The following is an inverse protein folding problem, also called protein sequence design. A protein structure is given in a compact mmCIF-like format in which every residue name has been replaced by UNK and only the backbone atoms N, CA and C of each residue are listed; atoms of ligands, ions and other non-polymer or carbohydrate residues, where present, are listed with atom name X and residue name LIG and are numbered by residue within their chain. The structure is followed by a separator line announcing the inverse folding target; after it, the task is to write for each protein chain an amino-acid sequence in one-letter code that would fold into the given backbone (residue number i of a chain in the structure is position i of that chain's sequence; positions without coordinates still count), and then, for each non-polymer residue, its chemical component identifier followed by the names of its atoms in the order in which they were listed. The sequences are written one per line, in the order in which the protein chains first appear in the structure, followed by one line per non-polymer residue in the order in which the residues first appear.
data_IF_040240348753
#
_entry.id   IF_040240348753
#
_cell.length_a   1.000
_cell.length_b   1.000
_cell.length_c   1.000
_cell.angle_alpha   90.00
_cell.angle_beta   90.00
_cell.angle_gamma   90.00
#
_symmetry.space_group_name_H-M   'P 1'
#
loop_
_entity.id
_entity.type
_entity.pdbx_description
1 polymer ?
#
# COMPACT_ATOMS: atom_id res chain seq x y z
N UNK A 1 -1.60 -6.68 12.67
CA UNK A 1 -2.87 -6.71 12.24
C UNK A 1 -3.61 -5.96 12.47
N UNK A 2 -3.93 -5.70 11.14
CA UNK A 2 -4.75 -3.79 11.13
C UNK A 2 -6.31 -3.98 11.96
N UNK A 3 -6.75 -5.20 11.07
CA UNK A 3 -8.68 -5.17 10.87
C UNK A 3 -9.17 -6.27 11.73
N UNK A 4 -8.06 -7.53 12.16
CA UNK A 4 -8.81 -8.68 12.64
C UNK A 4 -9.74 -8.31 13.62
N UNK A 5 -10.93 -8.79 13.70
CA UNK A 5 -12.02 -8.71 15.04
C UNK A 5 -11.94 -8.60 16.38
N UNK A 6 -11.76 -7.86 17.52
CA UNK A 6 -11.79 -8.25 18.43
C UNK A 6 -12.55 -8.51 19.29
N UNK A 7 -12.30 -9.18 20.91
CA UNK A 7 -12.99 -9.63 21.86
C UNK A 7 -14.00 -10.30 21.16
N UNK A 8 -13.90 -11.54 19.81
CA UNK A 8 -14.57 -12.61 19.75
C UNK A 8 -14.09 -14.21 19.87
N UNK A 9 -13.51 -13.81 21.10
CA UNK A 9 -12.49 -15.50 21.44
C UNK A 9 -12.44 -16.41 20.58
N UNK A 10 -11.94 -15.40 19.29
CA UNK A 10 -11.35 -16.88 17.90
C UNK A 10 -10.04 -15.47 17.42
N UNK A 11 -9.39 -16.31 17.17
CA UNK A 11 -7.91 -16.10 16.54
C UNK A 11 -7.34 -14.87 17.02
N UNK A 12 -6.46 -13.83 16.53
CA UNK A 12 -5.81 -12.66 16.83
C UNK A 12 -6.77 -11.57 16.85
N UNK A 13 -6.53 -10.18 17.26
CA UNK A 13 -6.83 -8.94 17.06
C UNK A 13 -5.93 -7.94 16.30
N UNK A 14 -7.07 -7.04 15.31
CA UNK A 14 -6.34 -6.06 14.94
C UNK A 14 -6.13 -4.61 15.77
N UNK A 15 -5.23 -3.77 15.13
CA UNK A 15 -5.18 -2.35 15.65
C UNK A 15 -6.47 -1.87 15.79
N UNK A 16 -7.72 -1.82 14.73
CA UNK A 16 -8.75 -1.91 14.13
C UNK A 16 -9.61 -2.97 14.91
N UNK A 17 -10.86 -2.83 15.63
CA UNK A 17 -11.88 -4.01 16.06
C UNK A 17 -12.65 -4.02 14.95
N UNK A 18 -13.37 -2.73 14.53
CA UNK A 18 -14.38 -2.41 13.01
C UNK A 18 -13.60 -1.66 12.16
N UNK A 19 -13.24 -2.01 11.11
CA UNK A 19 -12.91 -1.66 9.96
C UNK A 19 -13.40 -2.09 8.64
N UNK A 20 -13.49 -1.76 7.34
CA UNK A 20 -13.85 -2.00 6.12
C UNK A 20 -11.92 -2.21 5.74
N UNK A 21 -11.71 -3.23 4.86
CA UNK A 21 -10.79 -3.89 4.12
C UNK A 21 -10.79 -4.34 2.67
N UNK A 22 -10.23 -3.24 1.93
CA UNK A 22 -10.17 -3.55 0.35
C UNK A 22 -8.56 -4.00 0.10
N UNK A 23 -9.19 -5.58 -0.09
CA UNK A 23 -8.03 -6.34 -0.92
C UNK A 23 -7.77 -6.01 -2.30
N UNK A 24 -6.06 -5.63 -2.67
CA UNK A 24 -5.85 -5.72 -4.05
C UNK A 24 -4.50 -6.61 -3.93
N UNK A 25 -5.05 -7.40 -4.82
CA UNK A 25 -4.12 -8.56 -4.90
C UNK A 25 -3.31 -8.54 -6.21
N UNK A 26 -1.86 -8.15 -6.27
CA UNK A 26 -1.00 -8.00 -7.25
C UNK A 26 0.16 -8.30 -7.45
N UNK A 27 0.52 -9.28 -5.84
CA UNK A 27 1.51 -10.20 -6.06
C UNK A 27 0.77 -11.91 -6.47
N UNK A 28 1.42 -12.59 -6.94
CA UNK A 28 1.60 -14.04 -7.15
C UNK A 28 1.20 -15.04 -6.09
N UNK A 29 1.11 -16.25 -6.55
CA UNK A 29 1.07 -16.78 -5.39
C UNK A 29 2.78 -17.61 -4.60
N UNK A 30 4.11 -17.17 -5.70
CA UNK A 30 5.40 -17.24 -5.38
C UNK A 30 5.56 -15.57 -4.87
N UNK A 31 4.73 -14.65 -4.25
CA UNK A 31 5.23 -13.64 -3.64
C UNK A 31 5.40 -12.30 -4.37
N UNK A 32 5.62 -12.64 -5.98
CA UNK A 32 6.04 -11.45 -6.58
C UNK A 32 4.71 -10.92 -7.45
N UNK A 33 5.57 -10.08 -8.37
CA UNK A 33 4.26 -9.03 -9.14
C UNK A 33 5.38 -7.55 -9.95
N UNK A 34 4.37 -7.15 -10.61
CA UNK A 34 4.93 -5.78 -11.35
C UNK A 34 4.62 -4.71 -10.66
N UNK A 35 5.43 -3.62 -11.35
CA UNK A 35 5.19 -2.18 -10.54
C UNK A 35 4.34 -2.10 -11.33
N UNK A 36 3.62 -2.09 -12.66
CA UNK A 36 2.27 -2.14 -13.35
C UNK A 36 1.21 -2.74 -13.06
N UNK A 37 1.30 -3.79 -11.96
CA UNK A 37 0.44 -4.32 -11.27
C UNK A 37 -0.26 -3.69 -10.14
N UNK A 38 1.05 -2.94 -9.27
CA UNK A 38 1.26 -1.98 -8.51
C UNK A 38 0.15 -0.71 -8.95
N UNK A 39 0.20 -0.36 -9.63
CA UNK A 39 -0.45 1.07 -10.68
C UNK A 39 -1.24 1.03 -11.09
N UNK A 40 -1.69 -0.24 -11.22
CA UNK A 40 -3.37 -0.60 -11.38
C UNK A 40 -3.89 -1.03 -10.19
N UNK A 41 -3.96 -1.35 -9.00
CA UNK A 41 -4.21 -1.27 -7.57
C UNK A 41 -4.06 -0.34 -6.97
N UNK A 42 -3.53 1.30 -7.23
CA UNK A 42 -3.47 1.98 -6.55
C UNK A 42 -4.58 3.02 -7.35
N UNK A 43 -4.32 2.87 -8.67
CA UNK A 43 -5.57 3.85 -9.42
C UNK A 43 -6.95 3.09 -9.54
N UNK A 44 -7.15 1.79 -9.07
CA UNK A 44 -8.53 1.06 -8.63
C UNK A 44 -9.11 1.89 -7.49
N UNK A 45 -7.80 1.98 -6.43
CA UNK A 45 -8.37 2.39 -4.80
C UNK A 45 -8.45 4.03 -5.04
N UNK A 46 -7.56 4.99 -5.98
CA UNK A 46 -7.92 6.33 -6.54
C UNK A 46 -9.63 6.11 -6.86
N UNK A 47 -10.09 5.07 -8.01
CA UNK A 47 -11.12 5.75 -8.96
C UNK A 47 -12.31 5.14 -7.92
N UNK A 48 -12.02 4.26 -6.92
CA UNK A 48 -13.11 3.58 -5.81
C UNK A 48 -13.29 5.27 -4.57
N UNK A 49 -12.15 5.79 -4.35
CA UNK A 49 -12.80 6.40 -3.83
C UNK A 49 -13.49 8.02 -4.23
N UNK A 50 -12.76 8.31 -5.69
CA UNK A 50 -13.76 9.46 -6.19
C UNK A 50 -14.89 8.74 -6.50
N UNK A 51 -15.68 7.41 -6.72
CA UNK A 51 -16.65 7.02 -6.74
C UNK A 51 -17.11 6.90 -5.30
N UNK A 52 -16.87 7.51 -4.45
CA UNK A 52 -17.43 7.81 -3.46
C UNK A 52 -17.19 6.53 -1.98
N UNK A 53 -16.18 5.84 -2.05
CA UNK A 53 -16.14 4.90 -1.06
C UNK A 53 -15.25 5.67 0.18
N UNK A 54 -15.53 5.40 1.05
CA UNK A 54 -14.75 6.15 2.12
C UNK A 54 -13.32 5.94 2.39
N UNK A 55 -12.05 5.59 1.59
CA UNK A 55 -10.82 5.09 1.63
C UNK A 55 -10.00 6.06 1.96
N UNK A 56 -8.96 6.31 3.37
CA UNK A 56 -8.49 7.09 3.53
C UNK A 56 -6.84 6.53 3.70
N UNK A 57 -6.24 5.30 3.60
CA UNK A 57 -5.00 4.89 3.63
C UNK A 57 -4.92 3.73 2.73
N UNK A 58 -3.95 3.95 2.32
CA UNK A 58 -3.08 2.27 1.72
C UNK A 58 -2.05 1.93 2.69
N UNK A 59 -2.06 0.48 2.56
CA UNK A 59 -1.03 0.21 3.19
C UNK A 59 0.03 -0.92 2.33
N UNK A 60 0.77 -0.36 2.14
CA UNK A 60 2.03 -1.15 1.08
C UNK A 60 3.15 -1.48 1.59
N UNK A 61 3.43 -2.59 2.30
CA UNK A 61 4.19 -3.78 2.63
C UNK A 61 5.30 -4.70 1.46
N UNK A 62 5.51 -4.18 0.94
CA UNK A 62 6.03 -4.52 -0.47
C UNK A 62 7.33 -3.33 -0.89
N UNK A 63 8.38 -4.05 -1.66
CA UNK A 63 9.14 -2.89 -1.94
C UNK A 63 10.48 -3.84 -2.41
N UNK A 64 11.14 -2.70 -3.81
CA UNK A 64 12.35 -3.48 -4.51
C UNK A 64 12.06 -2.59 -5.85
N UNK A 65 12.83 -3.17 -6.67
CA UNK A 65 12.70 -2.60 -8.20
C UNK A 65 13.87 -1.30 -8.03
N UNK A 66 13.69 -0.21 -9.29
CA UNK A 66 14.11 0.64 -9.31
C UNK A 66 13.22 1.93 -9.10
N UNK A 67 13.88 3.26 -9.02
CA UNK A 67 12.87 4.23 -9.36
C UNK A 67 11.94 4.24 -10.80
N UNK A 68 10.62 4.18 -10.48
CA UNK A 68 9.49 3.97 -11.79
C UNK A 68 8.67 5.52 -11.74
N UNK A 69 8.70 6.02 -12.65
CA UNK A 69 8.03 7.62 -12.31
C UNK A 69 6.93 7.28 -12.71
N UNK A 70 6.37 6.35 -13.73
CA UNK A 70 4.73 6.02 -13.18
C UNK A 70 4.12 5.75 -12.01
N UNK A 71 4.95 4.62 -10.88
CA UNK A 71 4.50 4.45 -9.73
C UNK A 71 4.39 5.95 -9.09
N UNK A 72 5.75 6.65 -8.74
CA UNK A 72 5.11 7.89 -8.15
C UNK A 72 3.95 8.58 -8.88
N UNK A 73 3.72 8.49 -10.09
CA UNK A 73 2.73 9.63 -10.10
C UNK A 73 1.16 8.56 -10.10
N UNK A 74 1.03 7.30 -9.78
CA UNK A 74 0.28 6.90 -9.15
C UNK A 74 0.03 6.93 -8.18
N UNK A 75 1.15 7.32 -6.81
CA UNK A 75 0.66 7.55 -5.27
C UNK A 75 0.83 8.74 -5.13
N UNK A 76 1.33 9.78 -6.14
CA UNK A 76 0.73 11.67 -6.27
C UNK A 76 -0.53 11.77 -6.56
N UNK A 77 -1.25 10.66 -6.97
CA UNK A 77 -2.63 10.49 -7.38
C UNK A 77 -3.61 10.22 -6.47
N UNK A 78 -3.01 9.43 -5.20
CA UNK A 78 -3.71 9.04 -4.52
C UNK A 78 -3.44 9.64 -3.17
N UNK A 79 -2.58 10.25 -3.16
CA UNK A 79 -2.18 11.80 -2.13
C UNK A 79 -3.08 12.59 -2.90
N UNK A 80 -3.16 13.25 -3.76
CA UNK A 80 -4.32 14.14 -4.47
C UNK A 80 -5.53 13.80 -3.81
N UNK A 81 -5.85 12.81 -3.92
CA UNK A 81 -7.32 12.02 -3.55
C UNK A 81 -7.99 12.03 -2.22
N UNK A 82 -6.59 12.17 -1.42
CA UNK A 82 -6.99 12.53 0.23
C UNK A 82 -6.75 10.64 0.46
N UNK A 83 -5.63 9.96 -0.38
CA UNK A 83 -5.44 8.85 0.81
C UNK A 83 -3.76 8.64 0.83
N UNK A 84 -3.94 8.49 2.16
CA UNK A 84 -2.54 8.59 2.78
C UNK A 84 -1.94 7.22 2.21
N UNK A 85 -0.97 7.33 1.86
CA UNK A 85 0.46 5.94 1.01
C UNK A 85 0.93 5.66 2.20
N UNK A 86 1.51 4.98 2.78
CA UNK A 86 1.92 3.98 3.88
C UNK A 86 3.02 2.85 3.06
N UNK A 87 4.15 2.78 3.59
CA UNK A 87 4.79 2.07 2.52
C UNK A 87 6.24 1.85 3.57
N UNK A 88 6.42 0.18 3.65
CA UNK A 88 7.45 -0.57 4.50
C UNK A 88 9.13 0.49 3.89
N UNK A 89 9.53 0.51 4.83
CA UNK A 89 10.94 0.67 4.37
C UNK A 89 12.46 -0.06 4.00
N UNK A 90 11.47 -1.25 3.89
CA UNK A 90 12.43 -2.73 3.37
C UNK A 90 13.19 -3.16 4.25
N UNK A 91 13.66 -4.62 4.18
CA UNK A 91 14.26 -5.40 5.04
C UNK A 91 15.28 -5.83 5.40
N UNK A 92 16.51 -5.38 4.53
CA UNK A 92 17.93 -5.11 4.30
C UNK A 92 18.27 -4.33 5.31
N UNK A 93 18.16 -4.03 5.99
CA UNK A 93 18.89 -2.89 6.88
C UNK A 93 19.90 -2.19 6.78
N UNK A 94 19.33 -1.42 5.54
CA UNK A 94 20.22 -0.62 4.43
C UNK A 94 19.99 0.77 5.23
N UNK A 95 20.46 2.12 4.75
CA UNK A 95 20.79 3.09 4.88
C UNK A 95 19.74 3.69 3.22
N UNK A 96 18.84 4.48 3.42
CA UNK A 96 17.93 4.45 2.05
C UNK A 96 18.06 5.66 1.92
N UNK A 97 18.95 6.79 2.70
CA UNK A 97 18.99 7.75 1.83
C UNK A 97 20.27 7.53 1.03
N UNK A 98 21.16 6.46 1.55
CA UNK A 98 21.98 6.03 0.36
C UNK A 98 22.20 4.99 -0.31
N UNK A 99 21.15 4.33 -0.66
CA UNK A 99 20.36 3.42 -1.25
C UNK A 99 19.26 3.20 -1.19
N UNK A 100 17.99 4.07 -2.00
CA UNK A 100 17.10 4.06 -2.20
C UNK A 100 16.06 2.83 -2.35
N UNK A 101 15.22 2.78 -1.75
CA UNK A 101 14.27 2.11 -1.70
C UNK A 101 12.84 2.06 -1.88
N UNK A 102 12.18 1.91 -3.19
CA UNK A 102 11.15 2.03 -3.42
C UNK A 102 10.12 0.99 -3.20
N UNK A 103 8.80 1.62 -2.66
CA UNK A 103 7.81 2.82 -2.63
C UNK A 103 8.51 3.73 -1.81
N UNK A 104 9.22 3.23 -0.38
CA UNK A 104 8.69 4.28 0.44
C UNK A 104 10.24 5.18 0.08
N UNK A 105 11.02 5.59 -0.81
CA UNK A 105 11.97 6.50 -1.14
C UNK A 105 11.40 7.73 -1.88
N UNK A 106 9.73 7.58 -2.27
CA UNK A 106 9.42 8.71 -2.93
C UNK A 106 9.31 9.75 -2.34
N UNK A 107 9.36 10.82 -2.60
CA UNK A 107 8.73 12.28 -2.59
C UNK A 107 7.59 12.83 -3.17
N UNK A 108 6.39 12.42 -2.35
CA UNK A 108 5.08 11.79 -3.08
C UNK A 108 4.04 13.12 -1.96
#
# INVERSE_FOLDING_TARGET
TIGAVGNNNTGVTGVNWDIKIMALKFLGDDGYGSDADAIKCINYAVEQKNSGVNIRVLSNSWGGGAYNQSLLEAINAAHAAGILFVASAGNNGSDNDGSPHYPSSYEA
#
